data_IF_194216773926
#
_entry.id   IF_194216773926
#
_cell.length_a   1.000
_cell.length_b   1.000
_cell.length_c   1.000
_cell.angle_alpha   90.00
_cell.angle_beta   90.00
_cell.angle_gamma   90.00
#
_symmetry.space_group_name_H-M   'P 1'
#
loop_
_entity.id
_entity.type
_entity.pdbx_description
1 polymer ?
#
# COMPACT_ATOMS: atom_id res chain seq x y z
N UNK A 1 -47.16 22.37 25.79
CA UNK A 1 -46.95 22.60 24.97
C UNK A 1 -47.46 22.85 23.52
N UNK A 2 -47.06 24.51 23.08
CA UNK A 2 -48.19 24.72 22.17
C UNK A 2 -47.39 24.11 20.89
N UNK A 3 -47.54 23.86 19.84
CA UNK A 3 -47.72 23.65 18.64
C UNK A 3 -48.12 24.84 17.81
N UNK A 4 -46.90 25.87 17.70
CA UNK A 4 -47.09 27.35 16.87
C UNK A 4 -48.24 26.80 15.40
N UNK A 5 -48.44 27.67 14.73
CA UNK A 5 -49.47 27.55 13.68
C UNK A 5 -48.59 27.87 12.46
N UNK A 6 -47.87 26.50 11.99
CA UNK A 6 -46.95 27.26 10.34
C UNK A 6 -48.07 27.32 9.44
N UNK A 7 -47.52 28.55 8.46
CA UNK A 7 -47.95 28.95 7.05
C UNK A 7 -47.22 28.32 6.28
N UNK A 8 -48.45 27.54 5.49
CA UNK A 8 -47.98 27.30 3.83
C UNK A 8 -48.08 27.97 2.95
N UNK A 9 -46.79 28.66 2.36
CA UNK A 9 -46.70 29.35 1.51
C UNK A 9 -46.15 29.17 0.52
N UNK A 10 -46.55 29.16 -1.02
CA UNK A 10 -46.50 29.15 -2.00
C UNK A 10 -46.12 30.31 -2.87
N UNK A 11 -44.26 30.25 -3.31
CA UNK A 11 -44.48 31.42 -4.00
C UNK A 11 -43.80 30.94 -5.77
N UNK A 12 -44.68 31.98 -6.73
CA UNK A 12 -44.50 31.90 -8.21
C UNK A 12 -43.55 33.47 -8.48
N UNK A 13 -42.93 32.74 -9.45
CA UNK A 13 -41.78 33.74 -9.84
C UNK A 13 -40.98 33.32 -11.46
N UNK A 14 -40.16 34.35 -11.73
CA UNK A 14 -39.75 33.97 -13.21
C UNK A 14 -38.83 32.78 -13.47
N UNK A 15 -38.27 31.79 -13.83
CA UNK A 15 -37.09 30.95 -13.48
C UNK A 15 -35.86 31.60 -13.47
N UNK A 16 -35.48 32.73 -14.00
CA UNK A 16 -34.30 33.46 -14.26
C UNK A 16 -34.45 34.22 -13.07
N UNK A 17 -34.95 34.30 -11.87
CA UNK A 17 -35.01 34.85 -10.73
C UNK A 17 -35.33 33.57 -9.63
N UNK A 18 -34.91 32.45 -9.72
CA UNK A 18 -35.38 31.27 -8.95
C UNK A 18 -33.77 31.26 -8.08
N UNK A 19 -32.67 31.08 -8.50
CA UNK A 19 -31.85 30.77 -7.75
C UNK A 19 -31.42 32.18 -7.21
N UNK A 20 -31.55 33.27 -7.42
CA UNK A 20 -31.41 34.40 -5.58
C UNK A 20 -32.70 34.75 -5.14
N UNK A 21 -34.13 34.31 -5.48
CA UNK A 21 -35.22 33.97 -4.20
C UNK A 21 -34.74 33.30 -3.20
N UNK A 22 -34.23 32.18 -3.70
CA UNK A 22 -33.95 30.87 -3.01
C UNK A 22 -32.60 30.99 -1.77
N UNK A 23 -31.66 31.50 -2.67
CA UNK A 23 -30.56 32.19 -1.72
C UNK A 23 -30.83 33.23 -0.36
N UNK A 24 -31.46 34.10 -1.20
CA UNK A 24 -32.09 35.49 0.28
C UNK A 24 -33.06 34.56 1.31
N UNK A 25 -34.01 33.58 0.48
CA UNK A 25 -35.00 33.20 1.99
C UNK A 25 -34.30 31.74 2.39
N UNK A 26 -32.92 30.85 2.01
CA UNK A 26 -31.68 30.44 2.86
C UNK A 26 -31.22 31.37 4.27
N UNK A 27 -30.80 32.42 3.05
CA UNK A 27 -30.22 33.31 4.34
C UNK A 27 -31.25 34.22 5.27
N UNK A 28 -32.55 33.81 5.29
CA UNK A 28 -33.32 34.28 6.12
C UNK A 28 -33.90 33.20 6.86
N UNK A 29 -33.68 31.83 6.50
CA UNK A 29 -33.47 31.03 7.85
C UNK A 29 -34.69 30.44 8.45
N UNK A 30 -36.29 30.70 8.05
CA UNK A 30 -37.17 30.76 8.68
C UNK A 30 -38.26 29.63 8.13
N UNK A 31 -38.24 29.16 6.76
CA UNK A 31 -38.92 28.33 5.86
C UNK A 31 -37.89 26.63 6.10
N UNK A 32 -39.23 26.12 5.72
CA UNK A 32 -38.77 24.70 5.12
C UNK A 32 -39.36 24.20 3.68
N UNK A 33 -38.26 23.39 3.07
CA UNK A 33 -38.74 23.40 1.62
C UNK A 33 -39.51 22.10 1.34
N UNK A 34 -40.89 22.34 0.60
CA UNK A 34 -41.40 20.92 0.73
C UNK A 34 -41.59 20.39 -0.82
N UNK A 35 -41.18 19.82 -1.01
CA UNK A 35 -40.65 19.11 -2.44
C UNK A 35 -42.14 19.22 -3.35
N UNK A 36 -41.95 19.45 -3.92
CA UNK A 36 -43.75 19.16 -4.90
C UNK A 36 -43.38 18.57 -6.25
N UNK A 37 -41.93 17.90 -6.43
CA UNK A 37 -42.03 16.37 -7.09
C UNK A 37 -41.98 15.07 -6.42
N UNK A 38 -42.21 14.58 -6.96
CA UNK A 38 -42.13 12.88 -6.72
C UNK A 38 -40.95 12.47 -6.79
N UNK A 39 -40.25 13.01 -5.93
CA UNK A 39 -38.95 12.65 -6.39
C UNK A 39 -38.32 11.26 -5.65
N UNK A 40 -38.21 10.93 -5.81
CA UNK A 40 -37.56 9.29 -5.65
C UNK A 40 -36.52 9.70 -4.08
N UNK A 41 -36.35 9.17 -3.33
CA UNK A 41 -35.93 9.71 -2.19
C UNK A 41 -34.27 8.73 -2.33
N UNK A 42 -33.49 10.17 -3.10
CA UNK A 42 -31.92 9.61 -3.53
C UNK A 42 -31.17 11.01 -4.02
N UNK A 43 -32.26 11.85 -4.63
CA UNK A 43 -31.46 12.81 -5.44
C UNK A 43 -31.82 14.26 -4.42
N UNK A 44 -30.23 14.75 -3.86
CA UNK A 44 -29.70 15.98 -3.56
C UNK A 44 -29.03 16.36 -4.42
N UNK A 45 -28.42 17.46 -4.68
CA UNK A 45 -27.98 17.59 -5.84
C UNK A 45 -26.61 17.20 -5.77
N UNK A 46 -26.44 16.15 -6.43
CA UNK A 46 -24.95 15.42 -6.74
C UNK A 46 -23.84 16.53 -7.16
N UNK A 47 -23.11 17.14 -5.99
CA UNK A 47 -21.64 17.81 -5.76
C UNK A 47 -20.92 16.95 -6.64
N UNK A 48 -20.65 16.77 -7.64
CA UNK A 48 -19.56 15.93 -8.27
C UNK A 48 -18.80 16.18 -8.68
N UNK A 49 -17.94 15.76 -6.99
CA UNK A 49 -16.98 15.51 -6.36
C UNK A 49 -16.62 14.30 -7.38
N UNK A 50 -14.98 14.93 -8.00
CA UNK A 50 -14.23 13.97 -8.54
C UNK A 50 -14.01 12.27 -7.60
N UNK A 51 -14.13 11.10 -8.17
CA UNK A 51 -13.63 10.03 -7.10
C UNK A 51 -11.89 10.29 -6.56
N UNK A 52 -10.97 11.11 -7.59
CA UNK A 52 -10.03 11.95 -7.01
C UNK A 52 -10.12 12.54 -5.68
N UNK A 53 -10.93 13.27 -5.81
CA UNK A 53 -11.19 13.96 -4.36
C UNK A 53 -11.65 13.16 -3.24
N UNK A 54 -12.67 12.24 -3.48
CA UNK A 54 -13.12 11.65 -2.79
C UNK A 54 -11.81 10.51 -1.95
N UNK A 55 -10.86 9.88 -3.18
CA UNK A 55 -9.35 9.19 -2.17
C UNK A 55 -8.55 10.21 -1.49
N UNK A 56 -8.76 11.49 -2.19
CA UNK A 56 -7.56 12.16 -1.53
C UNK A 56 -8.47 12.80 0.05
N UNK A 57 -9.12 13.27 0.62
CA UNK A 57 -10.22 13.05 1.09
C UNK A 57 -10.16 11.81 2.53
N UNK A 58 -9.99 10.87 1.72
CA UNK A 58 -10.38 9.21 2.54
C UNK A 58 -8.97 8.87 3.35
N UNK A 59 -7.70 9.37 2.43
CA UNK A 59 -5.75 8.87 2.23
C UNK A 59 -5.72 10.47 3.76
N UNK A 60 -6.13 11.64 3.57
CA UNK A 60 -6.05 12.18 4.67
C UNK A 60 -6.67 12.55 5.76
N UNK A 61 -7.60 11.73 5.78
CA UNK A 61 -8.98 11.20 6.89
C UNK A 61 -7.80 9.96 7.79
N UNK A 62 -7.67 8.99 7.04
CA UNK A 62 -6.61 7.72 7.63
C UNK A 62 -5.35 8.64 8.65
N UNK A 63 -4.55 9.74 8.00
CA UNK A 63 -2.97 10.01 8.26
C UNK A 63 -3.86 10.68 10.39
N UNK A 64 -2.91 10.18 11.13
CA UNK A 64 -2.67 9.96 12.23
C UNK A 64 -2.78 11.16 12.81
N UNK A 65 -1.93 12.63 12.16
CA UNK A 65 -1.90 13.66 12.56
C UNK A 65 -2.63 14.68 11.74
N UNK A 66 -3.51 15.15 12.21
CA UNK A 66 -4.21 16.20 11.65
C UNK A 66 -4.34 17.78 12.26
N UNK A 67 -4.11 18.80 11.57
CA UNK A 67 -3.68 19.98 11.47
C UNK A 67 -4.97 20.55 12.18
N UNK A 68 -5.44 21.64 12.91
CA UNK A 68 -6.56 22.57 13.19
C UNK A 68 -7.32 23.07 11.36
N UNK A 69 -8.63 22.78 11.32
CA UNK A 69 -9.11 23.03 9.97
C UNK A 69 -8.97 25.17 10.18
N UNK A 70 -8.56 25.48 9.32
CA UNK A 70 -8.50 26.94 9.21
C UNK A 70 -9.48 27.55 7.95
N UNK A 71 -11.16 27.77 8.55
CA UNK A 71 -12.25 28.73 7.71
C UNK A 71 -11.05 29.30 6.50
N UNK A 72 -10.29 29.66 6.50
CA UNK A 72 -9.87 30.57 5.38
C UNK A 72 -8.29 30.50 4.91
N UNK A 73 -8.15 30.08 4.15
CA UNK A 73 -6.42 29.94 3.49
C UNK A 73 -6.42 30.68 2.24
N UNK A 74 -6.35 31.60 2.36
CA UNK A 74 -5.88 32.05 0.77
C UNK A 74 -5.01 31.40 -0.39
N UNK A 75 -4.07 30.73 0.18
CA UNK A 75 -3.08 29.63 -0.35
C UNK A 75 -3.67 28.02 -0.43
N UNK A 76 -5.46 28.49 -0.67
CA UNK A 76 -5.93 27.06 -0.78
C UNK A 76 -6.58 26.67 -2.37
N UNK A 77 -5.60 25.37 -2.82
CA UNK A 77 -5.32 25.23 -4.28
C UNK A 77 -5.63 23.35 -4.27
N UNK A 78 -7.54 23.16 -4.45
CA UNK A 78 -7.82 22.01 -4.49
C UNK A 78 -7.38 21.03 -5.37
N UNK A 79 -6.85 21.74 -6.87
CA UNK A 79 -6.58 20.80 -7.42
C UNK A 79 -5.08 20.38 -7.05
N UNK A 80 -4.25 20.75 -6.67
CA UNK A 80 -2.73 21.13 -6.44
C UNK A 80 -3.03 19.57 -5.19
N UNK A 81 -3.51 20.35 -4.21
CA UNK A 81 -3.57 19.19 -3.31
C UNK A 81 -4.34 18.24 -3.16
N UNK A 82 -5.07 18.04 -4.17
CA UNK A 82 -5.53 16.35 -4.19
C UNK A 82 -4.25 15.71 -5.33
N UNK A 83 -3.88 16.29 -6.50
CA UNK A 83 -2.66 15.70 -6.63
C UNK A 83 -1.68 15.32 -6.15
N UNK A 84 -1.35 16.40 -5.06
CA UNK A 84 0.02 15.58 -4.10
C UNK A 84 -0.25 14.72 -3.15
N UNK A 85 -1.58 14.64 -2.15
CA UNK A 85 -1.91 13.77 -1.46
C UNK A 85 -2.25 12.29 -2.49
N UNK A 86 -2.71 12.05 -3.54
CA UNK A 86 -2.60 11.02 -4.20
C UNK A 86 -1.17 10.31 -4.97
N UNK A 87 -0.44 11.66 -5.00
CA UNK A 87 1.15 11.14 -5.12
C UNK A 87 1.84 10.44 -4.15
N UNK A 88 1.61 11.20 -2.92
CA UNK A 88 2.12 10.97 -2.10
C UNK A 88 1.48 9.53 -1.59
N UNK A 89 0.46 9.21 -1.31
CA UNK A 89 -0.15 8.20 -1.26
C UNK A 89 -0.12 6.85 -2.03
N UNK A 90 0.26 6.96 -3.13
CA UNK A 90 0.81 6.24 -3.99
C UNK A 90 2.15 5.92 -3.34
N UNK A 91 2.95 6.74 -3.70
CA UNK A 91 4.32 7.02 -3.41
C UNK A 91 4.80 5.74 -1.91
N UNK A 92 3.84 6.01 -0.67
CA UNK A 92 3.70 5.40 0.77
C UNK A 92 3.02 4.03 0.41
N UNK A 93 2.18 3.81 -0.69
CA UNK A 93 2.01 2.58 -0.90
C UNK A 93 3.28 1.76 -1.47
N UNK A 94 3.93 1.95 -2.65
CA UNK A 94 4.81 1.48 -3.12
C UNK A 94 5.50 1.63 -2.30
N UNK A 95 6.33 2.36 -1.71
CA UNK A 95 7.09 2.02 -0.44
C UNK A 95 7.67 0.94 0.44
N UNK A 96 6.12 0.63 1.17
CA UNK A 96 5.72 -0.24 1.90
C UNK A 96 5.71 -1.89 1.21
N UNK A 97 5.28 -2.27 -0.38
CA UNK A 97 5.36 -3.18 -0.79
C UNK A 97 6.91 -3.32 -0.99
N UNK A 98 7.85 -2.28 -1.25
CA UNK A 98 9.08 -2.49 -1.57
C UNK A 98 9.66 -3.07 -0.21
N UNK A 99 9.14 -2.30 1.09
CA UNK A 99 9.74 -2.89 2.44
C UNK A 99 9.31 -4.14 2.46
N UNK A 100 8.15 -4.82 2.23
CA UNK A 100 7.87 -6.26 2.70
C UNK A 100 8.41 -7.64 1.79
N UNK A 101 8.85 -6.67 0.62
CA UNK A 101 9.60 -7.88 -0.44
C UNK A 101 10.94 -8.07 0.03
N UNK A 102 11.18 -6.58 0.62
CA UNK A 102 13.26 -6.54 1.12
C UNK A 102 12.62 -7.40 2.72
N UNK A 103 11.89 -7.25 3.80
CA UNK A 103 11.76 -7.67 4.51
C UNK A 103 11.77 -9.64 4.01
N UNK A 104 11.01 -10.34 3.39
CA UNK A 104 10.56 -11.52 2.80
C UNK A 104 11.95 -12.07 2.40
N UNK A 105 12.77 -10.99 1.87
CA UNK A 105 13.71 -11.47 1.25
C UNK A 105 15.06 -11.89 2.19
N UNK A 106 14.80 -10.78 3.03
CA UNK A 106 16.23 -11.26 4.27
C UNK A 106 15.69 -12.05 5.15
N UNK A 107 14.70 -12.57 5.26
CA UNK A 107 14.08 -13.43 6.14
C UNK A 107 14.29 -15.31 5.41
N UNK A 108 14.44 -15.12 4.13
CA UNK A 108 14.56 -15.97 3.06
C UNK A 108 16.22 -16.26 3.32
N UNK A 109 17.20 -14.94 3.36
CA UNK A 109 18.61 -15.16 2.94
C UNK A 109 19.55 -15.25 4.25
N UNK A 110 18.40 -14.74 5.23
CA UNK A 110 19.18 -14.37 7.03
C UNK A 110 19.95 -16.17 7.58
N UNK A 111 19.22 -17.48 7.52
CA UNK A 111 20.00 -18.41 7.22
C UNK A 111 21.18 -19.25 6.62
N UNK A 112 21.67 -18.24 5.49
CA UNK A 112 22.49 -18.46 4.69
C UNK A 112 23.58 -17.62 4.49
N UNK A 113 23.44 -16.42 5.91
CA UNK A 113 24.55 -15.41 5.93
C UNK A 113 24.93 -14.45 4.93
N UNK A 114 25.82 -13.91 4.90
CA UNK A 114 26.70 -12.86 4.08
C UNK A 114 27.09 -13.53 2.94
N UNK A 115 26.07 -13.99 1.98
CA UNK A 115 26.58 -14.53 0.82
C UNK A 115 26.34 -14.19 -0.40
N UNK A 116 27.48 -13.51 -1.18
CA UNK A 116 27.62 -13.13 -2.54
C UNK A 116 27.04 -14.23 -3.39
N UNK A 117 26.18 -14.43 -4.58
CA UNK A 117 26.34 -15.45 -5.30
C UNK A 117 27.12 -14.78 -6.89
N UNK A 118 28.14 -15.48 -6.57
CA UNK A 118 29.30 -15.76 -7.88
C UNK A 118 28.51 -15.35 -8.95
N UNK A 119 29.00 -14.86 -10.14
CA UNK A 119 28.75 -14.39 -11.12
C UNK A 119 28.16 -16.12 -11.85
N UNK A 120 27.48 -16.19 -12.85
CA UNK A 120 27.61 -17.39 -13.65
C UNK A 120 29.00 -17.59 -14.32
N UNK A 121 29.86 -16.43 -14.47
CA UNK A 121 30.65 -16.63 -15.82
C UNK A 121 32.87 -17.23 -14.46
N UNK A 122 32.13 -16.98 -12.93
CA UNK A 122 33.30 -17.76 -12.48
C UNK A 122 33.57 -18.97 -12.33
N UNK A 123 32.59 -19.88 -12.44
CA UNK A 123 32.47 -21.46 -11.91
C UNK A 123 32.44 -22.57 -13.71
N UNK A 124 32.13 -21.57 -14.67
CA UNK A 124 31.98 -22.70 -15.92
C UNK A 124 30.99 -22.93 -15.84
N UNK A 125 31.02 -24.54 -15.84
CA UNK A 125 29.74 -24.72 -16.00
C UNK A 125 29.00 -25.38 -14.70
N UNK A 126 29.82 -25.13 -13.76
CA UNK A 126 29.25 -25.28 -12.37
C UNK A 126 28.25 -24.24 -11.60
N UNK A 127 27.27 -24.83 -11.20
CA UNK A 127 26.25 -23.53 -10.56
C UNK A 127 25.97 -24.00 -9.30
N UNK A 128 25.61 -22.92 -8.09
CA UNK A 128 25.07 -23.21 -7.00
C UNK A 128 23.67 -23.05 -6.78
N UNK A 129 23.09 -24.06 -5.82
CA UNK A 129 21.83 -24.82 -5.79
C UNK A 129 21.52 -25.20 -4.77
N UNK A 130 20.27 -23.90 -4.18
CA UNK A 130 20.03 -23.83 -2.71
C UNK A 130 18.94 -24.57 -2.51
N UNK A 131 18.61 -25.65 -1.06
CA UNK A 131 17.98 -26.20 -1.05
C UNK A 131 17.62 -25.67 0.87
N UNK A 132 15.97 -25.98 0.98
CA UNK A 132 15.79 -25.84 2.59
C UNK A 132 15.03 -27.59 2.66
N UNK A 133 15.98 -28.28 3.50
CA UNK A 133 15.54 -29.53 3.41
C UNK A 133 15.43 -29.84 4.97
N UNK A 134 14.01 -30.42 5.21
CA UNK A 134 13.92 -30.59 6.84
C UNK A 134 14.64 -31.77 7.15
N UNK A 135 14.86 -31.55 8.25
CA UNK A 135 15.88 -32.08 9.40
C UNK A 135 15.80 -34.17 8.70
N UNK A 136 14.53 -34.19 9.47
CA UNK A 136 14.11 -35.68 9.17
C UNK A 136 14.34 -36.44 7.12
N UNK A 137 14.37 -35.45 6.50
CA UNK A 137 14.56 -35.58 5.06
C UNK A 137 16.32 -35.31 4.52
N UNK A 138 17.21 -35.09 5.90
CA UNK A 138 18.27 -34.95 5.67
C UNK A 138 19.35 -36.34 4.96
N UNK A 139 18.95 -37.26 5.69
CA UNK A 139 19.54 -38.81 5.63
C UNK A 139 19.32 -39.09 4.18
N UNK A 140 18.36 -38.71 3.41
CA UNK A 140 18.17 -38.89 1.81
C UNK A 140 19.61 -38.41 1.29
N UNK A 141 20.15 -37.38 1.76
CA UNK A 141 21.13 -36.48 1.08
C UNK A 141 22.34 -37.93 0.98
N UNK A 142 22.45 -38.61 2.23
CA UNK A 142 24.01 -39.54 2.14
C UNK A 142 24.01 -40.35 1.00
N UNK A 143 23.08 -41.25 0.73
CA UNK A 143 22.56 -41.94 -0.20
C UNK A 143 22.94 -41.69 -2.09
N UNK A 144 23.01 -40.16 -2.08
CA UNK A 144 23.08 -39.15 -2.95
C UNK A 144 24.67 -38.85 -3.62
N UNK A 145 24.73 -39.28 -4.67
CA UNK A 145 26.42 -39.25 -5.00
C UNK A 145 26.52 -37.38 -5.97
N UNK A 146 26.37 -37.05 -5.43
CA UNK A 146 26.19 -35.55 -5.49
C UNK A 146 27.00 -34.76 -4.14
N UNK A 147 27.79 -33.80 -5.02
CA UNK A 147 28.62 -32.89 -4.17
C UNK A 147 27.96 -31.62 -3.59
N UNK A 148 27.45 -31.67 -1.72
CA UNK A 148 26.68 -31.15 -0.96
C UNK A 148 27.64 -30.49 0.35
N UNK A 149 27.04 -29.45 0.37
CA UNK A 149 27.49 -28.80 2.00
C UNK A 149 26.25 -28.85 2.70
N UNK A 150 26.46 -28.21 3.80
CA UNK A 150 25.24 -27.78 4.74
C UNK A 150 26.00 -26.40 5.54
N UNK A 151 25.48 -25.13 4.45
CA UNK A 151 25.51 -24.21 5.00
C UNK A 151 25.15 -23.35 6.51
N UNK A 152 24.02 -23.95 6.92
CA UNK A 152 23.27 -23.29 7.89
C UNK A 152 22.47 -24.78 8.64
N UNK A 153 22.02 -24.92 10.07
CA UNK A 153 21.48 -25.89 10.06
C UNK A 153 20.44 -25.09 11.61
N UNK A 154 18.98 -25.21 11.22
CA UNK A 154 18.12 -24.62 12.32
C UNK A 154 17.50 -26.29 12.81
N UNK A 155 16.47 -25.95 13.97
CA UNK A 155 16.14 -27.01 14.41
C UNK A 155 14.88 -27.53 13.59
N UNK A 156 14.67 -27.00 12.60
CA UNK A 156 13.44 -27.55 11.30
C UNK A 156 13.31 -28.04 10.60
N UNK A 157 14.88 -27.72 9.53
CA UNK A 157 15.47 -27.12 8.29
C UNK A 157 17.02 -27.12 8.61
N UNK A 158 17.60 -28.20 7.53
CA UNK A 158 19.01 -27.41 7.21
C UNK A 158 19.47 -27.02 5.71
N UNK A 159 19.95 -26.29 5.49
CA UNK A 159 20.44 -25.46 4.14
C UNK A 159 20.97 -25.92 3.42
N UNK A 160 21.15 -26.23 2.68
CA UNK A 160 22.40 -26.76 1.56
C UNK A 160 22.10 -26.60 0.49
N UNK A 161 23.29 -26.53 0.06
CA UNK A 161 24.25 -26.14 -0.99
C UNK A 161 24.72 -27.27 -1.96
N UNK A 162 23.98 -27.47 -2.80
CA UNK A 162 24.14 -28.43 -4.20
C UNK A 162 25.29 -27.55 -5.10
N UNK A 163 26.20 -28.26 -5.63
CA UNK A 163 27.46 -27.87 -6.76
C UNK A 163 26.98 -29.07 -7.83
N UNK A 164 26.36 -28.53 -8.98
CA UNK A 164 26.16 -29.58 -10.22
C UNK A 164 26.18 -28.75 -11.40
N UNK A 165 26.33 -29.22 -12.37
CA UNK A 165 26.38 -28.18 -13.51
C UNK A 165 24.75 -27.61 -13.68
N UNK A 166 23.75 -29.14 -13.47
CA UNK A 166 22.09 -28.84 -14.24
C UNK A 166 21.73 -29.15 -13.02
N UNK A 167 20.33 -28.74 -12.96
CA UNK A 167 19.57 -28.72 -11.42
C UNK A 167 19.22 -30.25 -10.86
N UNK A 168 19.82 -31.09 -10.15
CA UNK A 168 19.56 -32.27 -9.35
C UNK A 168 18.13 -32.52 -9.23
N UNK A 169 17.65 -33.72 -10.35
CA UNK A 169 16.49 -33.85 -9.73
C UNK A 169 15.82 -35.42 -8.87
N UNK A 170 17.13 -35.79 -8.33
CA UNK A 170 17.23 -36.17 -7.17
C UNK A 170 16.97 -35.71 -5.89
N UNK A 171 16.66 -34.73 -5.70
CA UNK A 171 16.51 -34.00 -4.69
C UNK A 171 15.22 -34.00 -3.97
N UNK A 172 14.75 -34.09 -2.44
CA UNK A 172 13.72 -33.98 -2.12
C UNK A 172 13.00 -33.40 -1.62
N UNK A 173 13.12 -32.38 -2.31
CA UNK A 173 12.50 -30.41 -1.89
C UNK A 173 12.83 -29.92 -3.00
N UNK A 174 11.94 -28.94 -3.87
CA UNK A 174 12.42 -28.11 -5.14
C UNK A 174 13.43 -27.45 -4.38
N UNK A 175 14.34 -26.38 -5.22
CA UNK A 175 15.08 -25.47 -5.02
C UNK A 175 14.56 -24.43 -4.86
N UNK A 176 15.45 -23.56 -3.46
CA UNK A 176 14.65 -21.77 -3.56
C UNK A 176 15.64 -20.79 -4.28
N UNK A 177 14.74 -20.02 -4.45
CA UNK A 177 15.71 -18.81 -5.81
C UNK A 177 15.50 -17.78 -4.46
N UNK A 178 17.25 -17.96 -4.16
CA UNK A 178 17.67 -16.67 -3.50
C UNK A 178 17.74 -15.43 -4.23
N UNK A 179 17.12 -14.45 -3.64
CA UNK A 179 18.27 -13.36 -3.96
C UNK A 179 19.05 -12.71 -4.54
N UNK A 180 19.69 -12.40 -5.67
CA UNK A 180 20.71 -12.37 -6.26
C UNK A 180 22.05 -11.25 -5.25
N UNK A 181 21.35 -10.07 -4.78
CA UNK A 181 21.86 -9.04 -3.67
C UNK A 181 22.59 -9.65 -2.32
N UNK A 182 23.26 -9.48 -1.95
CA UNK A 182 23.93 -9.68 -0.36
C UNK A 182 22.92 -9.27 0.58
N UNK A 183 22.77 -9.60 1.46
CA UNK A 183 21.70 -9.63 2.66
C UNK A 183 22.69 -8.06 3.40
N UNK A 184 23.79 -7.44 3.35
CA UNK A 184 23.99 -6.75 3.41
C UNK A 184 23.34 -4.95 2.95
N UNK A 185 23.27 -5.51 1.58
CA UNK A 185 22.77 -4.71 0.29
C UNK A 185 21.18 -4.37 0.94
N UNK A 186 20.92 -5.84 1.13
CA UNK A 186 19.27 -5.46 1.12
C UNK A 186 18.97 -5.30 2.53
N UNK A 187 19.52 -5.17 3.56
CA UNK A 187 19.52 -4.34 5.09
C UNK A 187 19.59 -2.79 4.85
N UNK A 188 20.32 -2.48 4.02
CA UNK A 188 20.74 -1.15 3.73
C UNK A 188 19.40 -0.67 2.76
N UNK A 189 18.99 -1.00 2.19
CA UNK A 189 17.90 -1.09 0.71
C UNK A 189 16.20 -0.64 2.16
N UNK A 190 16.27 -2.28 2.99
CA UNK A 190 15.66 -1.50 4.01
C UNK A 190 15.35 -0.03 4.51
N UNK A 191 16.61 -0.12 5.18
CA UNK A 191 16.81 1.42 6.05
C UNK A 191 16.43 2.27 5.29
N UNK A 192 16.84 2.28 3.93
CA UNK A 192 16.95 3.37 3.29
C UNK A 192 15.42 3.60 3.11
N UNK A 193 14.46 2.42 2.64
CA UNK A 193 12.87 2.54 2.22
C UNK A 193 12.01 2.88 3.66
N UNK A 194 12.49 2.53 4.84
CA UNK A 194 12.41 2.61 6.44
C UNK A 194 12.42 4.31 6.53
N UNK A 195 13.50 5.11 6.03
CA UNK A 195 13.86 6.26 6.50
C UNK A 195 12.73 7.17 5.67
N UNK A 196 12.65 6.67 4.01
CA UNK A 196 12.05 7.34 3.05
C UNK A 196 10.25 7.18 3.80
N UNK A 197 9.58 6.46 3.86
CA UNK A 197 8.42 6.61 4.61
C UNK A 197 8.32 6.62 5.76
N UNK A 198 9.69 7.04 7.07
CA UNK A 198 8.87 8.41 7.90
C UNK A 198 8.97 9.66 7.43
N UNK A 199 10.51 9.76 6.63
CA UNK A 199 10.19 11.52 6.33
C UNK A 199 8.69 12.00 4.97
N UNK A 200 7.56 10.29 4.15
CA UNK A 200 6.97 10.99 3.85
C UNK A 200 5.77 11.28 5.20
N UNK A 201 5.65 10.52 6.39
CA UNK A 201 5.08 10.23 7.12
C UNK A 201 4.99 11.77 7.80
N UNK A 202 5.60 12.57 7.42
CA UNK A 202 5.74 14.05 8.42
C UNK A 202 5.56 15.26 7.13
N UNK A 203 5.09 15.04 5.77
CA UNK A 203 5.01 16.04 4.88
C UNK A 203 3.51 15.95 4.71
#
# INVERSE_FOLDING_TARGET
>A
MAILPLAKVTLLGTTKQKDVVLDELQDLGCLHLIDLGQSEPGYGPVVNISDETRQALRYLRTCPIRRRPTPHDPGFHPKLIIRRTLENAERQEELRRQRDELVQAIEQLRPWGEFQRPEDTEFGALRFWFYVIPQYKLRQLEDLDLTWQVAARDQHAAYVIVIAADEPQQMPVAHVHLDARPLSTLKKMLETAESELEDLHWQ
#
